data_IF_759361594514
#
_entry.id   IF_759361594514
#
_cell.length_a   1.000
_cell.length_b   1.000
_cell.length_c   1.000
_cell.angle_alpha   90.00
_cell.angle_beta   90.00
_cell.angle_gamma   90.00
#
_symmetry.space_group_name_H-M   'P 1'
#
loop_
_entity.id
_entity.type
_entity.pdbx_description
1 polymer ?
#
# COMPACT_ATOMS: atom_id res chain seq x y z
N UNK A 1 40.80 79.71 58.09
CA UNK A 1 41.00 78.34 58.11
C UNK A 1 40.27 77.19 57.54
N UNK A 2 39.23 77.97 57.80
CA UNK A 2 37.62 76.75 57.34
C UNK A 2 38.10 76.83 55.09
N UNK A 3 38.37 77.66 54.94
CA UNK A 3 38.57 77.60 53.21
C UNK A 3 39.39 76.92 52.82
N UNK A 4 40.50 76.55 53.66
CA UNK A 4 41.28 75.47 53.31
C UNK A 4 41.32 74.00 53.32
N UNK A 5 40.43 73.48 54.07
CA UNK A 5 40.00 72.23 54.34
C UNK A 5 38.61 71.86 53.02
N UNK A 6 38.02 73.04 52.55
CA UNK A 6 37.00 72.79 51.34
C UNK A 6 37.91 72.58 50.63
N UNK A 7 38.92 73.14 50.01
CA UNK A 7 39.72 72.61 49.05
C UNK A 7 40.59 71.41 49.06
N UNK A 8 41.10 70.55 49.59
CA UNK A 8 41.63 69.56 50.08
C UNK A 8 40.71 68.20 50.10
N UNK A 9 39.60 68.82 50.65
CA UNK A 9 38.05 67.88 50.09
C UNK A 9 37.75 67.74 48.86
N UNK A 10 37.72 68.69 48.31
CA UNK A 10 37.32 68.78 46.78
C UNK A 10 38.34 67.83 45.90
N UNK A 11 39.81 68.06 46.22
CA UNK A 11 40.98 67.41 45.21
C UNK A 11 41.16 65.45 45.89
N UNK A 12 40.36 65.29 46.80
CA UNK A 12 40.26 63.70 47.49
C UNK A 12 39.86 63.11 46.48
N UNK A 13 38.41 63.74 46.18
CA UNK A 13 37.15 63.15 45.21
C UNK A 13 37.54 63.08 43.50
N UNK A 14 38.70 63.78 43.25
CA UNK A 14 38.74 63.10 41.44
C UNK A 14 40.36 62.42 41.20
N UNK A 15 40.24 61.66 42.33
CA UNK A 15 41.44 60.15 42.50
C UNK A 15 40.55 59.00 42.42
N UNK A 16 39.02 59.04 41.78
CA UNK A 16 38.74 57.87 42.12
C UNK A 16 37.77 57.31 40.27
N UNK A 17 38.54 57.53 39.67
CA UNK A 17 38.11 57.18 38.18
C UNK A 17 38.86 56.66 37.51
N UNK A 18 39.48 55.81 37.60
CA UNK A 18 39.91 54.21 36.44
C UNK A 18 41.36 53.67 36.80
N UNK A 19 40.23 52.23 37.28
CA UNK A 19 41.02 51.17 37.28
C UNK A 19 39.86 50.08 36.59
N UNK A 20 39.86 50.26 35.20
CA UNK A 20 39.96 49.43 34.19
C UNK A 20 40.83 48.53 34.55
N UNK A 21 41.10 47.36 35.21
CA UNK A 21 42.01 46.46 35.62
C UNK A 21 41.78 45.74 34.05
N UNK A 22 43.33 45.92 33.48
CA UNK A 22 43.45 45.33 32.19
C UNK A 22 43.16 43.93 32.24
N UNK A 23 42.29 43.26 32.19
CA UNK A 23 42.00 41.49 32.34
C UNK A 23 43.40 41.13 31.92
N UNK A 24 43.66 41.48 30.61
CA UNK A 24 44.78 40.75 29.98
C UNK A 24 46.53 41.18 31.34
N UNK A 25 46.08 42.07 31.22
CA UNK A 25 48.21 42.21 32.36
C UNK A 25 47.26 41.61 33.75
N UNK A 26 46.20 40.85 34.14
CA UNK A 26 46.27 40.52 35.02
C UNK A 26 46.13 39.03 34.93
N UNK A 27 45.73 38.15 33.86
CA UNK A 27 46.13 36.99 32.98
C UNK A 27 47.60 36.82 33.16
N UNK A 28 48.25 37.88 32.21
CA UNK A 28 50.08 37.65 32.44
C UNK A 28 50.68 37.80 33.60
N UNK A 29 50.19 38.39 34.49
CA UNK A 29 50.61 38.46 36.17
C UNK A 29 50.58 36.71 36.86
N UNK A 30 49.74 36.28 36.69
CA UNK A 30 48.49 34.91 37.04
C UNK A 30 49.43 33.86 35.99
N UNK A 31 50.10 33.99 34.69
CA UNK A 31 50.45 33.20 34.00
C UNK A 31 52.42 33.01 34.63
N UNK A 32 52.90 34.10 34.68
CA UNK A 32 53.70 34.01 35.45
C UNK A 32 54.50 33.72 36.79
N UNK A 33 52.91 33.95 37.59
CA UNK A 33 52.68 33.51 39.07
C UNK A 33 52.98 31.83 38.92
N UNK A 34 52.10 31.24 37.75
CA UNK A 34 51.86 29.68 38.00
C UNK A 34 53.38 29.18 36.92
N UNK A 35 54.18 30.11 36.26
CA UNK A 35 55.34 29.76 36.30
C UNK A 35 55.96 29.46 36.92
N UNK A 36 56.34 30.13 38.07
CA UNK A 36 57.33 30.62 39.25
C UNK A 36 57.40 29.65 40.18
N UNK A 37 55.75 29.11 40.31
CA UNK A 37 55.29 28.31 41.08
C UNK A 37 55.54 26.80 40.63
N UNK A 38 55.23 26.32 39.35
CA UNK A 38 55.86 25.05 38.85
C UNK A 38 57.56 24.78 38.93
N UNK A 39 57.80 25.76 38.65
CA UNK A 39 59.58 25.98 39.02
C UNK A 39 59.95 25.57 40.27
N UNK A 40 59.32 26.28 41.56
CA UNK A 40 59.36 26.24 42.28
C UNK A 40 58.89 24.44 43.18
N UNK A 41 57.77 24.21 42.53
CA UNK A 41 57.37 22.88 42.82
C UNK A 41 58.55 21.37 42.35
N UNK A 42 58.33 21.97 40.70
CA UNK A 42 59.63 21.16 40.47
C UNK A 42 61.50 21.23 40.90
N UNK A 43 61.71 22.19 42.29
CA UNK A 43 63.35 21.83 42.84
C UNK A 43 62.65 21.34 43.80
N UNK A 44 61.10 21.61 44.65
CA UNK A 44 60.85 20.64 45.88
C UNK A 44 61.15 19.44 45.58
N UNK A 45 60.04 19.00 44.30
CA UNK A 45 60.15 17.42 44.05
C UNK A 45 61.23 17.06 43.79
N UNK A 46 62.37 17.80 42.98
CA UNK A 46 63.83 17.39 43.00
C UNK A 46 64.75 17.15 44.42
N UNK A 47 63.92 17.79 45.28
CA UNK A 47 64.92 17.51 46.85
C UNK A 47 63.94 16.63 47.54
N UNK A 48 63.03 16.16 47.16
CA UNK A 48 62.18 15.43 48.15
C UNK A 48 62.35 13.89 47.65
N UNK A 49 62.98 13.91 46.11
CA UNK A 49 63.24 12.52 45.40
C UNK A 49 64.61 13.02 44.96
N UNK A 50 65.76 12.66 45.54
CA UNK A 50 67.05 12.89 44.93
C UNK A 50 67.45 11.70 44.23
N UNK A 51 66.82 10.13 44.37
CA UNK A 51 67.03 9.21 43.71
C UNK A 51 65.90 9.12 42.56
N UNK A 52 66.27 9.64 41.79
CA UNK A 52 65.57 9.80 40.44
C UNK A 52 65.10 8.71 39.76
N UNK A 53 63.94 8.10 40.88
CA UNK A 53 62.90 7.01 40.54
C UNK A 53 61.98 7.64 39.53
N UNK A 54 61.65 7.42 37.94
CA UNK A 54 60.57 7.35 37.35
C UNK A 54 59.80 6.72 37.67
N UNK A 55 58.69 7.70 38.22
CA UNK A 55 57.57 7.37 38.01
C UNK A 55 57.10 6.60 36.85
N UNK A 56 57.55 5.42 36.64
CA UNK A 56 57.30 4.05 35.28
C UNK A 56 55.66 5.15 35.35
N UNK A 57 55.96 6.51 33.84
CA UNK A 57 54.42 6.99 33.22
C UNK A 57 53.81 5.27 32.54
N UNK A 58 52.83 4.40 33.00
CA UNK A 58 52.51 3.40 32.65
C UNK A 58 51.48 4.41 31.66
N UNK A 59 52.15 4.63 30.25
CA UNK A 59 51.77 4.51 28.99
C UNK A 59 50.82 4.14 28.56
N UNK A 60 49.45 3.67 28.33
CA UNK A 60 48.48 3.77 27.79
C UNK A 60 48.72 3.46 26.49
N UNK A 61 48.98 2.26 25.46
CA UNK A 61 49.42 2.05 24.25
C UNK A 61 48.12 2.49 23.65
N UNK A 62 47.61 3.61 23.12
CA UNK A 62 46.22 4.39 22.22
C UNK A 62 46.61 3.70 20.82
N UNK A 63 46.16 3.43 20.18
CA UNK A 63 45.52 3.37 18.39
C UNK A 63 45.17 4.32 17.63
N UNK A 64 45.57 5.26 17.37
CA UNK A 64 45.10 6.19 16.47
C UNK A 64 44.67 6.17 15.12
N UNK A 65 43.46 6.52 14.84
CA UNK A 65 42.84 6.35 13.24
C UNK A 65 42.46 7.41 12.67
N UNK A 66 42.78 8.02 11.64
CA UNK A 66 42.04 8.94 11.12
C UNK A 66 40.64 8.67 10.51
N UNK A 67 40.06 9.93 10.75
CA UNK A 67 38.58 9.70 11.00
C UNK A 67 38.55 9.99 9.20
N UNK A 68 38.11 9.41 8.39
CA UNK A 68 38.04 9.67 6.93
C UNK A 68 36.42 10.05 6.64
N UNK A 69 35.99 11.12 5.79
CA UNK A 69 34.51 11.09 5.43
C UNK A 69 34.38 9.94 4.50
N UNK A 70 32.95 9.33 5.04
CA UNK A 70 32.44 8.05 4.53
C UNK A 70 31.14 8.33 4.26
N UNK A 71 30.27 8.14 2.72
CA UNK A 71 28.99 8.08 2.66
C UNK A 71 28.43 7.27 3.26
N UNK A 72 27.78 7.66 4.50
CA UNK A 72 26.81 6.51 5.48
C UNK A 72 25.49 6.32 4.77
N UNK A 73 25.23 5.19 4.10
CA UNK A 73 24.01 4.91 3.53
C UNK A 73 22.89 4.47 4.80
N UNK A 74 21.84 5.63 5.21
CA UNK A 74 20.90 4.72 5.96
C UNK A 74 19.82 4.42 5.49
N UNK A 75 19.65 2.98 5.99
CA UNK A 75 18.54 1.84 5.62
C UNK A 75 17.15 2.17 6.81
N UNK A 76 16.20 2.32 6.13
CA UNK A 76 15.11 2.19 6.82
C UNK A 76 14.56 0.88 6.46
N UNK A 77 13.68 -0.05 8.02
CA UNK A 77 13.64 -1.08 7.53
C UNK A 77 11.83 -1.13 7.71
N UNK A 78 11.03 -1.52 6.87
CA UNK A 78 9.73 -1.59 6.70
C UNK A 78 9.04 -2.82 6.45
N UNK A 79 8.12 -3.13 7.24
CA UNK A 79 7.13 -4.40 6.65
C UNK A 79 6.45 -3.85 5.91
N UNK A 80 6.18 -4.61 4.67
CA UNK A 80 5.65 -4.63 3.61
C UNK A 80 4.38 -5.81 3.45
N UNK A 81 2.96 -5.66 2.96
CA UNK A 81 2.25 -6.88 2.16
C UNK A 81 2.61 -7.16 1.22
N UNK A 82 2.56 -7.91 0.53
CA UNK A 82 2.34 -8.02 -1.10
C UNK A 82 0.88 -8.64 -1.38
N UNK A 83 0.55 -7.80 -2.28
CA UNK A 83 -1.03 -8.13 -2.92
C UNK A 83 -0.82 -8.56 -4.00
N UNK A 84 -1.87 -9.11 -5.25
CA UNK A 84 -1.81 -9.35 -6.56
C UNK A 84 -2.72 -7.66 -6.82
N UNK A 85 -2.33 -7.55 -8.12
CA UNK A 85 -2.83 -5.93 -8.40
C UNK A 85 -4.77 -6.57 -8.58
N UNK A 86 -4.98 -7.80 -9.02
CA UNK A 86 -6.10 -8.16 -8.94
C UNK A 86 -6.63 -8.79 -7.89
N UNK A 87 -7.90 -8.90 -7.00
CA UNK A 87 -7.86 -9.49 -6.23
C UNK A 87 -9.51 -9.68 -6.31
N UNK A 88 -9.99 -10.43 -7.19
CA UNK A 88 -12.22 -10.58 -7.20
C UNK A 88 -12.11 -11.41 -6.60
N UNK A 89 -13.60 -11.39 -5.78
CA UNK A 89 -14.62 -11.91 -5.46
C UNK A 89 -15.91 -12.46 -6.37
N UNK A 90 -15.89 -13.80 -7.09
CA UNK A 90 -16.74 -14.14 -7.76
C UNK A 90 -17.95 -14.00 -7.12
N UNK A 91 -18.89 -13.74 -7.18
CA UNK A 91 -20.42 -14.53 -6.86
C UNK A 91 -21.55 -14.67 -7.65
N UNK A 92 -22.15 -15.72 -7.62
CA UNK A 92 -23.29 -16.19 -8.64
C UNK A 92 -24.13 -14.72 -8.95
N UNK A 93 -24.59 -14.64 -10.03
CA UNK A 93 -25.59 -13.84 -10.17
C UNK A 93 -26.62 -13.93 -9.93
N UNK A 94 -27.16 -15.46 -9.63
CA UNK A 94 -28.72 -15.40 -9.41
C UNK A 94 -28.58 -16.24 -8.34
N UNK A 95 -29.60 -16.85 -7.85
CA UNK A 95 -29.99 -17.54 -6.31
C UNK A 95 -29.96 -18.78 -7.06
N UNK A 96 -29.62 -20.32 -6.91
CA UNK A 96 -29.51 -20.80 -6.81
C UNK A 96 -28.94 -22.38 -6.52
N UNK A 97 -29.23 -23.60 -6.26
CA UNK A 97 -28.52 -24.55 -6.06
C UNK A 97 -27.30 -25.08 -7.10
N UNK A 98 -26.20 -25.28 -5.95
CA UNK A 98 -24.75 -25.29 -6.99
C UNK A 98 -24.76 -27.09 -7.85
N UNK A 99 -24.90 -27.50 -8.12
CA UNK A 99 -24.58 -28.96 -9.40
C UNK A 99 -23.47 -29.04 -9.64
N UNK A 100 -22.51 -28.63 -10.21
CA UNK A 100 -21.41 -28.41 -10.38
C UNK A 100 -20.26 -27.19 -10.03
N UNK A 101 -18.67 -27.73 -9.43
CA UNK A 101 -17.72 -27.04 -9.37
C UNK A 101 -16.92 -27.42 -10.05
N UNK A 102 -15.73 -26.44 -10.62
CA UNK A 102 -15.02 -27.43 -11.56
C UNK A 102 -13.61 -26.99 -11.41
N UNK A 103 -13.23 -25.90 -10.17
CA UNK A 103 -12.41 -25.53 -9.88
C UNK A 103 -12.05 -25.62 -8.51
N UNK A 104 -10.56 -25.72 -7.74
CA UNK A 104 -9.92 -26.20 -6.58
C UNK A 104 -9.44 -24.99 -6.20
N UNK A 105 -9.02 -24.91 -4.99
CA UNK A 105 -8.23 -24.00 -4.34
C UNK A 105 -7.03 -24.35 -5.22
N UNK A 106 -6.11 -23.63 -5.66
CA UNK A 106 -4.84 -23.32 -6.65
C UNK A 106 -4.98 -23.77 -8.06
N UNK A 107 -6.16 -23.92 -8.23
CA UNK A 107 -6.27 -23.92 -9.32
C UNK A 107 -6.30 -22.78 -10.71
N UNK A 108 -5.26 -22.50 -11.37
CA UNK A 108 -4.73 -21.57 -12.61
C UNK A 108 -6.38 -21.57 -13.53
N UNK A 109 -7.04 -20.09 -13.63
CA UNK A 109 -8.14 -20.20 -14.53
C UNK A 109 -7.74 -18.84 -15.40
N UNK A 110 -8.32 -19.07 -16.70
CA UNK A 110 -8.41 -18.05 -17.63
C UNK A 110 -9.79 -16.82 -17.60
N UNK A 111 -10.22 -16.02 -18.14
CA UNK A 111 -11.02 -15.03 -17.92
C UNK A 111 -11.90 -15.72 -19.05
N UNK A 112 -13.32 -15.29 -18.30
CA UNK A 112 -14.63 -16.24 -18.76
C UNK A 112 -14.84 -17.81 -18.90
N UNK A 113 -13.47 -18.45 -18.11
CA UNK A 113 -13.56 -19.81 -17.27
C UNK A 113 -14.92 -19.91 -16.49
N UNK A 114 -15.82 -21.30 -16.64
CA UNK A 114 -16.94 -21.48 -15.69
C UNK A 114 -16.37 -22.39 -14.48
N UNK A 115 -16.30 -21.60 -13.52
CA UNK A 115 -16.49 -22.01 -12.42
C UNK A 115 -17.15 -22.88 -11.26
N UNK A 116 -18.53 -22.59 -11.35
CA UNK A 116 -19.22 -23.35 -11.14
C UNK A 116 -20.68 -23.07 -11.75
N UNK A 117 -21.21 -23.99 -11.67
CA UNK A 117 -23.04 -23.84 -12.07
C UNK A 117 -24.02 -24.23 -11.34
N UNK A 118 -25.09 -23.39 -11.52
CA UNK A 118 -25.76 -23.59 -11.08
C UNK A 118 -27.24 -24.38 -11.35
N UNK A 119 -28.12 -25.06 -10.47
CA UNK A 119 -29.31 -25.78 -11.38
C UNK A 119 -30.23 -24.67 -12.37
N UNK A 120 -30.08 -24.88 -13.67
CA UNK A 120 -30.30 -24.27 -14.89
C UNK A 120 -32.01 -24.67 -15.55
N UNK A 121 -32.64 -26.02 -15.15
CA UNK A 121 -32.84 -27.32 -15.64
C UNK A 121 -34.40 -26.29 -16.07
N UNK A 122 -35.17 -25.68 -15.16
CA UNK A 122 -36.46 -25.18 -14.99
C UNK A 122 -35.86 -24.01 -16.36
N UNK A 123 -34.90 -23.37 -16.60
CA UNK A 123 -34.71 -22.26 -17.41
C UNK A 123 -34.49 -22.87 -18.25
N UNK A 124 -33.76 -24.48 -19.18
CA UNK A 124 -33.64 -24.54 -20.04
C UNK A 124 -34.89 -25.22 -21.04
N UNK A 125 -35.63 -25.93 -19.99
CA UNK A 125 -37.05 -26.54 -20.51
C UNK A 125 -37.78 -25.55 -20.89
N UNK A 126 -37.58 -24.03 -20.37
CA UNK A 126 -37.99 -23.21 -20.73
C UNK A 126 -37.42 -22.45 -22.31
N UNK A 127 -36.51 -22.64 -22.44
CA UNK A 127 -35.54 -22.23 -23.56
C UNK A 127 -36.42 -23.40 -24.43
N UNK A 128 -36.46 -24.53 -24.65
CA UNK A 128 -36.72 -25.60 -25.37
C UNK A 128 -38.38 -25.45 -26.07
N UNK A 129 -39.45 -25.00 -25.21
CA UNK A 129 -40.77 -24.63 -24.96
C UNK A 129 -40.95 -23.02 -25.89
N UNK A 130 -40.28 -22.41 -25.65
CA UNK A 130 -40.12 -20.81 -26.35
C UNK A 130 -39.02 -21.11 -27.52
N UNK A 131 -38.25 -22.20 -28.14
CA UNK A 131 -37.64 -22.72 -29.04
C UNK A 131 -39.05 -23.04 -30.25
N UNK A 132 -39.72 -24.17 -29.41
CA UNK A 132 -40.73 -24.73 -30.33
C UNK A 132 -41.68 -24.43 -31.02
N UNK A 133 -42.24 -22.77 -29.97
CA UNK A 133 -42.76 -21.67 -30.27
C UNK A 133 -42.50 -20.88 -31.44
N UNK A 134 -41.34 -20.60 -31.18
CA UNK A 134 -40.35 -19.93 -32.55
C UNK A 134 -40.17 -20.53 -33.86
N UNK A 135 -40.11 -21.75 -34.35
CA UNK A 135 -40.12 -22.56 -34.97
C UNK A 135 -40.88 -22.49 -35.52
N UNK A 136 -42.03 -22.82 -34.92
CA UNK A 136 -43.70 -22.82 -35.76
C UNK A 136 -43.98 -20.96 -36.09
N UNK A 137 -43.38 -20.23 -35.38
CA UNK A 137 -43.70 -18.66 -35.94
C UNK A 137 -43.04 -18.68 -37.00
N UNK A 138 -41.63 -18.78 -37.19
CA UNK A 138 -41.29 -18.94 -38.24
C UNK A 138 -41.29 -19.63 -39.48
N UNK A 139 -41.94 -20.67 -39.11
CA UNK A 139 -42.84 -21.20 -40.31
C UNK A 139 -43.84 -20.40 -41.00
N UNK A 140 -44.71 -19.98 -39.94
CA UNK A 140 -45.74 -18.81 -40.39
C UNK A 140 -45.51 -17.84 -41.21
N UNK A 141 -44.19 -17.06 -40.48
CA UNK A 141 -43.91 -15.85 -41.58
C UNK A 141 -43.19 -16.09 -42.40
N UNK A 142 -42.47 -16.93 -42.74
CA UNK A 142 -41.96 -17.65 -44.09
C UNK A 142 -42.92 -18.07 -45.14
N UNK A 143 -44.25 -18.56 -45.02
CA UNK A 143 -45.27 -18.87 -45.91
C UNK A 143 -46.06 -17.61 -46.16
N UNK A 144 -46.18 -16.41 -45.23
CA UNK A 144 -46.64 -15.24 -45.09
C UNK A 144 -45.76 -14.09 -45.73
N UNK A 145 -44.53 -14.09 -45.77
CA UNK A 145 -43.50 -13.37 -46.56
C UNK A 145 -43.06 -13.69 -47.94
N UNK A 146 -43.21 -15.00 -48.40
CA UNK A 146 -43.38 -15.61 -49.66
C UNK A 146 -44.70 -15.32 -50.10
N UNK A 147 -46.19 -15.46 -49.47
CA UNK A 147 -47.26 -15.01 -50.42
C UNK A 147 -46.86 -13.23 -50.81
N UNK A 148 -46.53 -12.11 -49.76
CA UNK A 148 -46.42 -10.84 -49.60
C UNK A 148 -45.65 -11.17 -50.98
N UNK A 149 -44.47 -11.10 -51.19
CA UNK A 149 -43.58 -11.24 -52.28
C UNK A 149 -44.62 -11.37 -53.67
N UNK A 150 -44.72 -12.10 -53.58
CA UNK A 150 -45.80 -12.24 -54.63
C UNK A 150 -47.12 -11.54 -55.04
N UNK A 151 -47.28 -10.45 -54.35
CA UNK A 151 -48.07 -9.75 -54.15
C UNK A 151 -49.58 -9.98 -53.62
N UNK A 152 -49.41 -11.75 -52.83
CA UNK A 152 -50.73 -11.95 -52.53
C UNK A 152 -50.96 -12.13 -51.10
N UNK A 153 -52.11 -11.33 -51.10
CA UNK A 153 -51.55 -11.68 -49.65
C UNK A 153 -52.44 -9.97 -48.66
N UNK A 154 -52.35 -10.43 -46.96
CA UNK A 154 -52.85 -8.81 -46.42
C UNK A 154 -51.25 -8.53 -46.35
N UNK A 155 -50.32 -6.91 -45.85
CA UNK A 155 -49.37 -6.52 -46.11
C UNK A 155 -49.48 -6.63 -43.92
N UNK A 156 -50.76 -6.53 -43.66
CA UNK A 156 -51.11 -6.83 -41.84
C UNK A 156 -50.85 -8.35 -41.53
N UNK A 157 -50.95 -9.56 -42.35
CA UNK A 157 -50.86 -10.21 -42.06
C UNK A 157 -49.50 -10.62 -41.67
N UNK A 158 -48.65 -10.32 -42.92
CA UNK A 158 -47.18 -10.47 -43.19
C UNK A 158 -46.66 -9.45 -41.99
N UNK A 159 -46.87 -8.57 -41.31
CA UNK A 159 -46.24 -7.66 -40.01
C UNK A 159 -46.71 -8.17 -39.24
N UNK A 160 -48.09 -8.87 -39.07
CA UNK A 160 -48.19 -9.53 -37.83
C UNK A 160 -47.18 -10.75 -37.68
N UNK A 161 -46.99 -11.80 -38.96
CA UNK A 161 -46.38 -12.64 -38.29
C UNK A 161 -44.76 -12.36 -38.38
N UNK A 162 -44.44 -11.60 -38.43
CA UNK A 162 -42.97 -11.34 -39.06
C UNK A 162 -42.88 -10.25 -36.69
N UNK A 163 -43.94 -9.98 -36.48
CA UNK A 163 -43.77 -9.45 -35.11
C UNK A 163 -43.64 -10.16 -34.09
N UNK A 164 -44.32 -11.26 -34.31
CA UNK A 164 -43.94 -12.32 -33.87
C UNK A 164 -43.05 -13.02 -34.00
N UNK A 165 -43.11 -13.30 -34.95
CA UNK A 165 -41.42 -14.20 -35.15
C UNK A 165 -40.39 -13.35 -34.04
N UNK A 166 -40.07 -11.73 -34.43
CA UNK A 166 -38.86 -11.02 -33.71
C UNK A 166 -39.60 -11.38 -32.12
N UNK A 167 -40.44 -10.62 -31.49
CA UNK A 167 -41.15 -11.11 -30.36
C UNK A 167 -40.17 -12.00 -29.68
N UNK A 168 -40.36 -13.87 -30.39
CA UNK A 168 -40.35 -14.62 -29.76
C UNK A 168 -38.31 -14.91 -29.90
N UNK A 169 -38.12 -14.54 -30.77
CA UNK A 169 -36.94 -14.26 -30.96
C UNK A 169 -35.82 -13.48 -30.09
N UNK A 170 -36.64 -12.43 -29.37
CA UNK A 170 -36.22 -11.52 -28.12
C UNK A 170 -36.52 -12.38 -26.95
N UNK A 171 -37.28 -12.86 -26.88
CA UNK A 171 -37.77 -14.08 -25.67
C UNK A 171 -36.75 -15.34 -25.49
N UNK A 172 -36.43 -16.14 -26.09
CA UNK A 172 -35.42 -16.36 -26.74
C UNK A 172 -34.10 -15.64 -26.34
N UNK A 173 -33.41 -15.09 -26.43
CA UNK A 173 -32.37 -14.15 -26.08
C UNK A 173 -32.47 -14.14 -24.52
N UNK A 174 -33.61 -13.17 -23.94
CA UNK A 174 -33.60 -13.31 -23.04
C UNK A 174 -33.55 -14.66 -22.15
N UNK A 175 -34.22 -15.75 -22.15
CA UNK A 175 -33.61 -16.99 -21.10
C UNK A 175 -32.22 -17.34 -21.42
N UNK A 176 -32.00 -17.05 -23.04
CA UNK A 176 -30.78 -17.63 -22.79
C UNK A 176 -29.52 -16.72 -22.15
N UNK A 177 -29.76 -15.18 -21.62
CA UNK A 177 -28.96 -14.26 -20.98
C UNK A 177 -29.08 -14.78 -19.23
N UNK A 178 -30.56 -15.44 -19.13
CA UNK A 178 -30.62 -15.81 -17.50
C UNK A 178 -29.99 -17.23 -17.39
N UNK A 179 -29.72 -18.25 -18.97
CA UNK A 179 -28.78 -19.45 -18.77
C UNK A 179 -27.26 -18.90 -18.07
N UNK A 180 -26.95 -17.59 -19.02
CA UNK A 180 -25.60 -17.22 -18.26
C UNK A 180 -25.31 -17.29 -16.90
N UNK A 181 -26.47 -16.70 -16.65
CA UNK A 181 -26.65 -16.27 -15.22
C UNK A 181 -26.68 -17.08 -14.11
N UNK A 182 -26.44 -18.53 -14.53
CA UNK A 182 -26.61 -19.50 -13.77
C UNK A 182 -25.16 -20.34 -13.61
N UNK A 183 -24.16 -19.61 -14.39
CA UNK A 183 -22.95 -20.06 -14.69
C UNK A 183 -22.12 -18.87 -13.67
N UNK A 184 -21.29 -19.83 -12.61
CA UNK A 184 -20.26 -18.56 -12.10
C UNK A 184 -19.09 -18.62 -12.70
N UNK A 185 -18.86 -17.53 -13.67
CA UNK A 185 -17.40 -17.18 -14.77
C UNK A 185 -16.32 -16.33 -13.81
N UNK A 186 -15.30 -16.65 -14.53
CA UNK A 186 -14.44 -15.76 -14.13
C UNK A 186 -14.20 -14.67 -14.85
N UNK A 187 -14.09 -13.30 -14.77
CA UNK A 187 -14.11 -11.92 -14.84
C UNK A 187 -12.79 -11.96 -15.23
N UNK A 188 -11.42 -12.23 -14.61
CA UNK A 188 -10.19 -12.51 -14.69
C UNK A 188 -9.28 -14.13 -14.93
N UNK A 189 -8.00 -13.68 -15.42
CA UNK A 189 -6.98 -14.86 -15.25
C UNK A 189 -6.69 -14.62 -14.06
N UNK A 190 -6.13 -15.60 -13.46
CA UNK A 190 -5.46 -15.37 -12.31
C UNK A 190 -5.11 -17.35 -11.75
N UNK A 191 -4.93 -17.50 -10.46
CA UNK A 191 -5.18 -18.57 -9.65
C UNK A 191 -6.33 -17.99 -8.49
N UNK A 192 -6.99 -19.69 -8.22
CA UNK A 192 -7.87 -19.20 -7.14
C UNK A 192 -7.56 -19.35 -6.24
N UNK A 193 -7.71 -18.69 -4.99
CA UNK A 193 -7.38 -18.50 -3.93
C UNK A 193 -7.87 -19.58 -2.97
N UNK A 194 -9.63 -19.03 -3.10
CA UNK A 194 -10.43 -19.98 -1.85
C UNK A 194 -11.94 -20.36 -3.17
N UNK A 195 -12.22 -21.98 -2.41
CA UNK A 195 -13.65 -22.33 -3.13
C UNK A 195 -14.62 -22.69 -1.87
N UNK A 196 -15.30 -21.68 -1.34
CA UNK A 196 -16.45 -22.03 -0.10
C UNK A 196 -17.51 -23.31 -0.67
N UNK A 197 -17.56 -22.81 -2.04
CA UNK A 197 -19.13 -23.53 -3.08
C UNK A 197 -18.85 -24.87 -2.88
N UNK A 198 -19.94 -25.59 -2.21
CA UNK A 198 -19.69 -26.80 -2.40
C UNK A 198 -21.25 -27.59 -3.04
N UNK A 199 -21.30 -28.51 -4.24
CA UNK A 199 -22.15 -29.43 -4.76
C UNK A 199 -23.35 -29.76 -4.36
N UNK A 200 -25.01 -28.94 -4.27
CA UNK A 200 -25.90 -29.34 -3.29
C UNK A 200 -26.05 -28.24 -2.48
N UNK A 201 -25.21 -27.35 -2.17
CA UNK A 201 -25.41 -25.84 -1.68
C UNK A 201 -26.41 -25.08 -2.21
N UNK A 202 -26.96 -24.35 -1.25
CA UNK A 202 -27.46 -23.35 -1.90
C UNK A 202 -26.61 -22.05 -1.92
N UNK A 203 -26.67 -21.54 -3.24
CA UNK A 203 -25.71 -19.91 -3.24
C UNK A 203 -26.46 -18.72 -3.92
N UNK A 204 -26.39 -17.75 -3.55
CA UNK A 204 -26.99 -16.65 -3.84
C UNK A 204 -25.83 -15.55 -4.00
N UNK A 205 -26.20 -14.24 -4.97
CA UNK A 205 -25.75 -13.17 -4.34
C UNK A 205 -25.72 -12.85 -3.45
N UNK A 206 -24.14 -11.92 -3.50
CA UNK A 206 -23.61 -11.54 -2.03
C UNK A 206 -23.06 -12.05 -0.22
N UNK A 207 -23.63 -13.44 -0.49
CA UNK A 207 -23.54 -14.20 0.12
C UNK A 207 -21.95 -14.77 0.33
N UNK A 208 -21.31 -14.44 1.58
CA UNK A 208 -19.45 -15.21 1.78
C UNK A 208 -19.13 -16.35 1.76
N UNK A 209 -20.33 -16.76 1.99
CA UNK A 209 -19.77 -18.73 1.72
C UNK A 209 -19.72 -18.92 -0.14
N UNK A 210 -21.04 -18.41 -0.75
CA UNK A 210 -21.24 -18.21 -2.05
C UNK A 210 -20.19 -17.82 -3.10
N UNK A 211 -18.94 -17.29 -2.61
CA UNK A 211 -17.89 -16.19 -3.55
C UNK A 211 -16.60 -17.54 -3.62
N UNK A 212 -16.34 -17.85 -4.57
CA UNK A 212 -15.04 -17.49 -4.83
C UNK A 212 -14.21 -16.78 -5.38
N UNK A 213 -13.08 -16.81 -4.65
CA UNK A 213 -12.00 -15.83 -5.08
C UNK A 213 -10.99 -15.97 -5.89
N UNK A 214 -10.82 -14.94 -6.90
CA UNK A 214 -9.50 -15.85 -8.28
C UNK A 214 -8.44 -14.42 -7.81
N UNK A 215 -7.29 -14.57 -7.69
CA UNK A 215 -6.49 -13.67 -7.38
C UNK A 215 -5.10 -13.66 -8.82
N UNK A 216 -4.83 -12.50 -9.49
CA UNK A 216 -4.29 -12.65 -10.63
C UNK A 216 -2.90 -11.58 -9.88
N UNK A 217 -1.48 -12.78 -9.40
CA UNK A 217 -0.38 -12.53 -9.18
C UNK A 217 0.36 -11.61 -10.30
N UNK A 218 0.22 -11.85 -11.73
CA UNK A 218 0.91 -11.69 -12.70
C UNK A 218 1.62 -9.69 -12.49
N UNK A 219 1.11 -9.06 -11.73
CA UNK A 219 1.78 -8.18 -11.01
C UNK A 219 1.54 -7.93 -9.28
N UNK A 220 2.93 -8.04 -9.14
CA UNK A 220 2.66 -7.52 -7.41
C UNK A 220 2.75 -6.57 -6.71
N UNK A 221 1.80 -6.04 -5.87
CA UNK A 221 1.65 -4.74 -5.66
C UNK A 221 2.33 -5.14 -4.03
N UNK A 222 3.19 -3.85 -3.71
CA UNK A 222 3.86 -4.20 -2.51
C UNK A 222 3.27 -2.66 -1.43
N UNK A 223 2.52 -2.92 -0.45
CA UNK A 223 1.97 -1.66 0.33
C UNK A 223 3.26 -1.92 1.57
N UNK A 224 3.51 -0.65 2.17
CA UNK A 224 4.11 -0.56 3.53
C UNK A 224 4.04 0.85 4.07
N UNK A 225 3.93 0.54 5.16
CA UNK A 225 3.59 1.91 6.07
C UNK A 225 5.07 2.15 6.78
N UNK A 226 5.13 3.38 6.25
CA UNK A 226 6.75 4.32 6.79
C UNK A 226 5.79 5.30 7.61
N UNK A 227 6.25 5.28 8.85
CA UNK A 227 6.12 6.43 9.95
C UNK A 227 6.54 7.81 9.10
N UNK A 228 5.60 8.72 9.35
CA UNK A 228 5.21 9.88 9.49
C UNK A 228 7.19 10.77 9.53
N UNK A 229 7.77 10.60 10.53
CA UNK A 229 9.08 11.07 10.92
C UNK A 229 10.09 10.49 9.87
N UNK A 230 9.65 9.52 8.77
CA UNK A 230 10.65 9.15 7.31
C UNK A 230 9.76 9.67 6.07
N UNK A 231 8.92 10.60 6.31
CA UNK A 231 8.11 10.80 4.80
C UNK A 231 8.92 11.77 4.08
N UNK A 232 9.51 13.06 5.20
CA UNK A 232 10.27 13.67 4.39
C UNK A 232 11.95 13.12 3.58
N UNK A 233 12.08 11.98 3.72
CA UNK A 233 13.64 11.08 3.24
C UNK A 233 13.12 10.47 2.51
N UNK A 234 11.95 10.05 2.25
CA UNK A 234 11.56 9.08 0.69
C UNK A 234 11.07 10.06 -0.24
#
# INVERSE_FOLDING_TARGET
>A
MKKLIYVAAMIALLISCSQETDKNAQLEKLKAQRETLNQQIAQLEAEINPDGQNAEVKAIAVKTTDAAECVFDHYIQVQGTVDGDQNIAVSPQMAGIVTAVYVTEGSVVKKGQVLAELDDQLTRQSLEEVNTQLALANNIYEKQAALWEKKIGSEVQYLQAKTNKESLEQRVNTIKEQLKLAKVISPISGTVESVPLRVGQMASPGMPTSTIRVINMSVAKISADVSENYAASI
#
